data_IF_456029303216
#
_entry.id   IF_456029303216
#
_cell.length_a   1.000
_cell.length_b   1.000
_cell.length_c   1.000
_cell.angle_alpha   90.00
_cell.angle_beta   90.00
_cell.angle_gamma   90.00
#
_symmetry.space_group_name_H-M   'P 1'
#
loop_
_entity.id
_entity.type
_entity.pdbx_description
1 polymer ?
#
# COMPACT_ATOMS: atom_id res chain seq x y z
N UNK A 1 -8.27 8.56 4.02
CA UNK A 1 -9.36 8.15 3.88
C UNK A 1 -9.82 7.09 4.61
N UNK A 2 -10.64 6.07 5.07
CA UNK A 2 -10.45 4.37 5.71
C UNK A 2 -11.82 4.22 5.58
N UNK A 3 -11.82 3.06 5.94
CA UNK A 3 -12.99 1.99 5.81
C UNK A 3 -13.72 1.78 7.80
N UNK A 4 -14.52 1.71 7.76
CA UNK A 4 -15.41 1.57 9.75
C UNK A 4 -16.32 0.60 9.21
N UNK A 5 -15.99 -0.61 10.31
CA UNK A 5 -17.29 -1.31 10.24
C UNK A 5 -18.51 -1.06 10.66
N UNK A 6 -19.37 -1.12 9.94
CA UNK A 6 -21.26 -0.87 9.73
C UNK A 6 -21.95 -1.68 10.67
N UNK A 7 -22.40 -1.23 11.51
CA UNK A 7 -23.32 -1.83 12.62
C UNK A 7 -24.79 -1.32 12.83
N UNK A 8 -24.88 -0.68 11.45
CA UNK A 8 -26.64 -0.18 10.98
C UNK A 8 -26.61 1.69 11.42
N UNK A 9 -25.68 2.00 11.70
CA UNK A 9 -25.97 3.50 11.92
C UNK A 9 -24.74 4.01 10.98
N UNK A 10 -24.68 5.56 10.17
CA UNK A 10 -24.11 5.91 9.29
C UNK A 10 -23.11 6.61 9.92
N UNK A 11 -21.92 6.60 9.96
CA UNK A 11 -20.66 7.74 10.55
C UNK A 11 -21.28 8.99 10.43
N UNK A 12 -21.02 10.45 11.30
CA UNK A 12 -20.98 11.35 10.44
C UNK A 12 -19.96 12.13 10.09
N UNK A 13 -18.27 11.49 10.01
CA UNK A 13 -17.78 11.96 8.14
C UNK A 13 -17.34 10.65 7.47
N UNK A 14 -18.93 9.85 7.12
CA UNK A 14 -19.26 9.15 6.13
C UNK A 14 -18.89 9.83 4.62
N UNK A 15 -18.19 9.42 3.52
CA UNK A 15 -18.42 10.06 2.16
C UNK A 15 -19.85 9.81 1.65
N UNK A 16 -20.17 11.18 1.03
CA UNK A 16 -21.44 10.71 0.32
C UNK A 16 -21.14 10.23 -1.26
N UNK A 17 -21.90 9.05 -1.53
CA UNK A 17 -21.82 8.33 -2.63
C UNK A 17 -22.66 9.10 -3.95
N UNK A 18 -23.79 9.46 -3.46
CA UNK A 18 -24.89 9.63 -4.69
C UNK A 18 -26.40 10.53 -3.63
N UNK A 19 -27.45 10.58 -4.59
CA UNK A 19 -28.74 10.58 -4.06
C UNK A 19 -29.63 9.20 -4.78
N UNK A 20 -30.71 9.26 -4.04
CA UNK A 20 -31.70 8.38 -4.17
C UNK A 20 -32.85 8.29 -4.86
N UNK A 21 -33.84 8.12 -5.18
CA UNK A 21 -34.59 8.77 -6.24
C UNK A 21 -35.18 10.02 -5.42
N UNK A 22 -35.35 9.70 -4.18
CA UNK A 22 -36.21 10.94 -2.86
C UNK A 22 -34.83 12.03 -2.49
N UNK A 23 -34.13 11.83 -3.44
CA UNK A 23 -32.98 12.87 -3.33
C UNK A 23 -32.37 12.82 -1.78
N UNK A 24 -32.34 11.54 -1.27
CA UNK A 24 -31.57 11.74 -0.11
C UNK A 24 -29.96 11.03 -0.22
N UNK A 25 -28.97 10.83 0.64
CA UNK A 25 -27.80 10.78 0.55
C UNK A 25 -27.80 9.21 0.58
N UNK A 26 -27.09 8.64 -0.39
CA UNK A 26 -26.37 7.26 -0.36
C UNK A 26 -25.11 7.15 -0.20
N UNK A 27 -25.09 6.35 0.62
CA UNK A 27 -22.80 6.14 1.06
C UNK A 27 -21.96 5.32 0.41
N UNK A 28 -20.68 5.08 0.63
CA UNK A 28 -20.05 4.30 0.24
C UNK A 28 -20.25 3.37 0.87
N UNK A 29 -20.43 1.63 0.51
CA UNK A 29 -20.07 0.52 1.15
C UNK A 29 -19.10 -0.45 0.78
N UNK A 30 -18.69 -0.93 1.45
CA UNK A 30 -17.83 -2.28 0.72
C UNK A 30 -18.30 -3.73 1.44
N UNK A 31 -18.07 -4.52 0.94
CA UNK A 31 -19.04 -5.76 1.54
C UNK A 31 -17.59 -6.79 0.76
N UNK A 32 -17.62 -8.02 2.28
CA UNK A 32 -17.07 -9.16 1.91
C UNK A 32 -17.89 -10.61 1.30
N UNK A 33 -17.75 -10.87 0.47
CA UNK A 33 -18.22 -12.12 -0.34
C UNK A 33 -16.80 -12.91 -0.37
N UNK A 34 -17.05 -14.14 0.55
CA UNK A 34 -16.20 -15.50 0.11
C UNK A 34 -15.26 -15.95 -1.24
N UNK A 35 -16.38 -16.07 -2.25
CA UNK A 35 -16.67 -16.20 -3.82
C UNK A 35 -15.59 -15.49 -4.60
N UNK A 36 -16.45 -13.96 -3.84
CA UNK A 36 -16.07 -12.69 -5.05
C UNK A 36 -14.97 -11.84 -4.48
N UNK A 37 -14.73 -11.83 -3.03
CA UNK A 37 -13.60 -10.83 -2.56
C UNK A 37 -14.36 -9.46 -1.92
N UNK A 38 -14.02 -8.57 -1.60
CA UNK A 38 -14.18 -7.32 -1.14
C UNK A 38 -15.11 -6.52 -2.73
N UNK A 39 -16.36 -6.07 -2.72
CA UNK A 39 -17.24 -5.48 -3.20
C UNK A 39 -17.66 -4.03 -3.00
N UNK A 40 -17.51 -2.91 -3.53
CA UNK A 40 -18.06 -1.83 -3.16
C UNK A 40 -19.41 -1.70 -4.15
N UNK A 41 -20.22 -1.10 -3.24
CA UNK A 41 -21.74 -0.55 -3.59
C UNK A 41 -22.45 0.35 -2.63
N UNK A 42 -23.38 0.85 -3.23
CA UNK A 42 -24.31 1.95 -2.31
C UNK A 42 -24.89 1.26 -0.98
N UNK A 43 -25.08 2.66 -0.07
CA UNK A 43 -25.68 1.78 1.16
C UNK A 43 -26.54 3.33 1.62
N UNK A 44 -27.89 2.84 1.55
CA UNK A 44 -28.96 3.51 1.76
C UNK A 44 -28.72 4.15 3.28
N UNK A 45 -29.37 5.16 3.64
CA UNK A 45 -29.94 5.35 5.31
C UNK A 45 -30.68 4.60 5.95
N UNK A 46 -30.32 4.10 7.05
CA UNK A 46 -31.31 3.39 7.76
C UNK A 46 -31.46 2.22 6.98
N UNK A 47 -30.61 1.41 6.24
CA UNK A 47 -30.92 0.48 5.88
C UNK A 47 -29.73 -0.68 6.84
N UNK A 48 -30.01 -1.49 6.97
CA UNK A 48 -28.64 -2.77 7.70
C UNK A 48 -27.67 -3.76 6.38
N UNK A 49 -28.63 -3.48 5.40
CA UNK A 49 -27.88 -4.33 4.21
C UNK A 49 -27.29 -4.15 3.20
N UNK A 50 -26.21 -4.50 2.45
CA UNK A 50 -25.97 -3.73 1.20
C UNK A 50 -26.49 -4.76 0.14
N UNK A 51 -26.46 -4.70 -1.27
CA UNK A 51 -26.58 -5.45 -2.44
C UNK A 51 -25.14 -5.45 -3.53
N UNK A 52 -24.43 -5.84 -3.44
CA UNK A 52 -23.12 -5.38 -4.68
C UNK A 52 -23.22 -6.76 -6.04
N UNK A 53 -22.49 -6.24 -7.30
CA UNK A 53 -22.78 -7.02 -8.00
C UNK A 53 -21.31 -7.32 -8.53
N UNK A 54 -21.30 -8.67 -8.91
CA UNK A 54 -20.25 -9.77 -9.40
C UNK A 54 -21.30 -10.83 -9.90
N UNK A 55 -20.74 -11.23 -11.36
CA UNK A 55 -21.49 -12.32 -11.96
C UNK A 55 -23.23 -12.72 -11.65
N UNK A 56 -24.49 -11.52 -11.36
CA UNK A 56 -25.06 -11.21 -10.82
C UNK A 56 -25.06 -10.40 -9.64
N UNK A 57 -26.37 -10.51 -8.43
CA UNK A 57 -26.70 -9.84 -7.35
C UNK A 57 -26.49 -10.08 -5.89
N UNK A 58 -25.42 -9.90 -5.02
CA UNK A 58 -25.62 -10.33 -3.88
C UNK A 58 -25.70 -9.28 -2.51
N UNK A 59 -26.64 -10.21 -1.84
CA UNK A 59 -26.73 -9.26 -0.57
C UNK A 59 -26.44 -9.99 0.54
N UNK A 60 -26.07 -9.23 1.25
CA UNK A 60 -25.61 -9.41 2.73
C UNK A 60 -25.66 -8.77 3.92
N UNK A 61 -25.90 -8.63 5.09
CA UNK A 61 -26.04 -7.67 6.00
C UNK A 61 -25.21 -7.59 7.13
N UNK A 62 -23.97 -8.63 6.83
CA UNK A 62 -22.71 -8.76 7.52
C UNK A 62 -21.98 -8.14 6.56
N UNK A 63 -20.68 -7.70 6.84
CA UNK A 63 -18.91 -7.54 6.95
C UNK A 63 -19.27 -6.33 6.06
N UNK A 64 -19.99 -5.33 6.28
CA UNK A 64 -20.27 -4.30 5.39
C UNK A 64 -19.30 -3.41 6.47
N UNK A 65 -18.80 -2.50 5.29
CA UNK A 65 -17.17 -1.56 6.12
C UNK A 65 -18.46 0.04 5.25
N UNK A 66 -18.09 1.07 5.94
CA UNK A 66 -18.33 2.42 5.26
C UNK A 66 -16.91 3.34 5.19
N UNK A 67 -16.80 4.18 3.91
CA UNK A 67 -16.14 4.65 3.31
C UNK A 67 -15.92 5.95 4.50
N UNK A 68 -15.20 6.73 4.88
CA UNK A 68 -15.32 7.64 5.65
C UNK A 68 -13.83 8.40 5.55
N UNK A 69 -14.11 9.87 6.02
CA UNK A 69 -12.66 10.84 6.35
C UNK A 69 -13.58 12.08 6.90
N UNK A 70 -12.24 11.89 7.78
CA UNK A 70 -11.84 13.96 7.99
C UNK A 70 -11.86 14.61 7.49
N UNK A 71 -11.69 14.35 6.24
CA UNK A 71 -10.97 15.61 5.30
C UNK A 71 -11.97 15.38 3.32
N UNK A 72 -13.71 15.61 3.94
CA UNK A 72 -14.37 15.30 2.62
C UNK A 72 -14.14 16.03 1.36
N UNK A 73 -13.72 17.65 1.82
CA UNK A 73 -13.06 18.60 0.57
C UNK A 73 -11.45 17.60 -0.15
N UNK A 74 -11.23 16.83 0.18
CA UNK A 74 -10.11 15.87 -0.98
C UNK A 74 -10.75 15.26 -1.62
N UNK A 75 -11.87 15.03 -1.54
CA UNK A 75 -12.66 13.69 -2.46
C UNK A 75 -13.50 14.56 -4.10
N UNK A 76 -13.14 14.60 -4.74
CA UNK A 76 -13.41 14.39 -6.31
C UNK A 76 -14.24 13.59 -7.15
N UNK A 77 -14.94 13.34 -7.92
CA UNK A 77 -15.59 12.87 -8.40
C UNK A 77 -15.47 13.41 -9.95
N UNK A 78 -14.43 12.47 -10.56
CA UNK A 78 -13.77 12.63 -12.02
C UNK A 78 -14.99 12.35 -13.19
N UNK A 79 -15.25 12.71 -14.56
CA UNK A 79 -15.74 12.20 -15.30
C UNK A 79 -15.26 10.80 -16.03
N UNK A 80 -15.22 9.91 -16.48
CA UNK A 80 -14.39 9.07 -16.82
C UNK A 80 -15.23 8.30 -18.01
N UNK A 81 -14.40 7.27 -18.90
CA UNK A 81 -14.99 6.55 -19.75
C UNK A 81 -14.05 5.48 -19.68
N UNK A 82 -14.99 4.45 -19.85
CA UNK A 82 -13.88 2.55 -20.02
C UNK A 82 -12.82 2.97 -20.45
N UNK A 83 -12.92 3.29 -21.35
CA UNK A 83 -11.50 2.94 -22.80
C UNK A 83 -10.58 3.97 -22.22
N UNK A 84 -10.91 4.83 -21.83
CA UNK A 84 -9.71 6.42 -21.01
C UNK A 84 -9.33 6.80 -19.65
N UNK A 85 -10.54 5.56 -18.85
CA UNK A 85 -9.69 5.88 -17.48
C UNK A 85 -8.27 5.76 -17.11
N UNK A 86 -7.53 4.89 -17.90
CA UNK A 86 -6.20 5.00 -17.80
C UNK A 86 -5.42 6.14 -18.26
N UNK A 87 -6.08 6.70 -18.96
CA UNK A 87 -5.42 7.80 -20.02
C UNK A 87 -5.72 9.10 -19.61
N UNK A 88 -6.82 9.19 -18.85
CA UNK A 88 -7.46 10.80 -18.97
C UNK A 88 -6.82 10.67 -16.85
N UNK A 89 -6.80 9.58 -16.05
CA UNK A 89 -6.53 9.89 -14.68
C UNK A 89 -5.19 9.62 -14.63
N UNK A 90 -3.96 9.24 -15.61
CA UNK A 90 -2.72 9.16 -15.02
C UNK A 90 -2.44 9.97 -14.09
N UNK A 91 -1.57 9.64 -12.71
CA UNK A 91 -1.50 10.19 -11.41
C UNK A 91 -2.46 10.35 -10.74
N UNK A 92 -3.46 10.56 -11.04
CA UNK A 92 -4.42 10.64 -9.78
C UNK A 92 -4.99 9.47 -9.02
N UNK A 93 -5.18 9.81 -7.53
CA UNK A 93 -5.06 8.61 -6.76
C UNK A 93 -6.77 8.21 -6.68
N UNK A 94 -6.95 7.40 -7.45
CA UNK A 94 -7.87 6.43 -7.62
C UNK A 94 -8.58 5.74 -6.38
N UNK A 95 -9.70 6.08 -5.54
CA UNK A 95 -9.81 5.42 -4.41
C UNK A 95 -10.21 3.93 -4.28
N UNK A 96 -9.75 2.94 -3.56
CA UNK A 96 -9.49 1.97 -3.66
C UNK A 96 -11.10 1.43 -3.09
N UNK A 97 -11.81 0.57 -3.94
CA UNK A 97 -13.20 0.48 -3.49
C UNK A 97 -12.93 -1.02 -3.27
N UNK A 98 -12.14 -1.74 -3.00
CA UNK A 98 -12.52 -3.05 -3.02
C UNK A 98 -11.38 -4.00 -3.81
N UNK A 99 -11.58 -5.74 -3.70
CA UNK A 99 -10.68 -6.58 -4.35
C UNK A 99 -11.83 -7.27 -5.14
N UNK A 100 -11.12 -7.79 -6.02
CA UNK A 100 -12.25 -8.85 -7.18
C UNK A 100 -11.39 -9.86 -7.79
N UNK A 101 -11.12 -10.91 -7.53
CA UNK A 101 -10.23 -12.02 -7.39
C UNK A 101 -9.19 -11.61 -7.12
N UNK A 102 -8.47 -11.41 -6.51
CA UNK A 102 -7.14 -10.59 -6.04
C UNK A 102 -6.84 -9.12 -6.57
N UNK A 103 -7.46 -8.83 -7.57
CA UNK A 103 -7.52 -7.64 -8.36
C UNK A 103 -8.37 -6.14 -7.67
N UNK A 104 -7.57 -4.92 -7.66
CA UNK A 104 -7.97 -3.83 -7.12
C UNK A 104 -9.33 -3.12 -8.00
N UNK A 105 -10.05 -3.22 -7.21
CA UNK A 105 -11.65 -2.59 -7.55
C UNK A 105 -10.81 -0.79 -7.36
N UNK A 106 -11.81 0.05 -8.13
CA UNK A 106 -11.96 1.47 -7.82
C UNK A 106 -13.90 1.77 -7.99
N UNK A 107 -13.76 2.77 -7.14
CA UNK A 107 -15.15 3.80 -6.80
C UNK A 107 -15.67 4.28 -7.52
N UNK A 108 -16.51 3.86 -8.99
CA UNK A 108 -17.29 4.56 -9.54
C UNK A 108 -18.84 5.13 -9.00
N UNK A 109 -19.25 6.10 -9.64
CA UNK A 109 -20.58 6.39 -9.58
C UNK A 109 -21.70 6.48 -11.20
N UNK A 110 -22.42 6.34 -11.07
CA UNK A 110 -23.54 6.92 -12.48
C UNK A 110 -24.81 7.32 -12.12
N UNK A 111 -25.39 8.12 -12.99
CA UNK A 111 -27.04 8.75 -12.76
C UNK A 111 -27.21 7.56 -13.93
N UNK A 112 -28.66 6.76 -13.12
CA UNK A 112 -29.08 5.77 -13.62
C UNK A 112 -30.53 5.55 -13.41
N UNK A 113 -31.70 5.80 -14.27
CA UNK A 113 -32.77 6.29 -13.82
C UNK A 113 -33.21 6.96 -12.75
N UNK A 114 -32.94 8.30 -12.41
CA UNK A 114 -32.87 9.47 -11.38
C UNK A 114 -32.46 8.98 -10.09
N UNK A 115 -31.42 8.46 -10.25
CA UNK A 115 -30.55 8.07 -8.77
C UNK A 115 -28.89 8.21 -9.37
N UNK A 116 -28.48 8.66 -8.21
CA UNK A 116 -26.75 8.41 -8.59
C UNK A 116 -26.50 7.28 -7.67
N UNK A 117 -26.18 6.16 -8.83
CA UNK A 117 -25.38 4.82 -7.88
C UNK A 117 -24.42 4.75 -7.65
N UNK A 118 -23.77 3.96 -6.45
CA UNK A 118 -22.06 4.18 -6.55
C UNK A 118 -21.92 2.83 -7.04
N UNK A 119 -20.66 2.05 -7.59
CA UNK A 119 -20.62 0.63 -8.08
C UNK A 119 -19.03 0.43 -8.10
N UNK A 120 -18.43 -0.64 -8.49
CA UNK A 120 -17.12 -1.05 -8.92
C UNK A 120 -16.54 -0.67 -10.17
N UNK A 121 -15.14 0.08 -10.43
CA UNK A 121 -15.50 -0.07 -11.54
C UNK A 121 -14.17 -0.96 -11.29
N UNK A 122 -13.80 -1.73 -12.89
CA UNK A 122 -12.69 -2.91 -13.09
C UNK A 122 -11.80 -2.19 -13.35
N UNK A 123 -11.28 -1.44 -12.54
CA UNK A 123 -9.92 -0.37 -13.13
C UNK A 123 -8.76 -1.18 -13.63
N UNK A 124 -8.80 -2.36 -13.33
CA UNK A 124 -7.57 -3.26 -14.00
C UNK A 124 -7.85 -4.14 -15.33
N UNK A 125 -8.91 -3.43 -15.76
CA UNK A 125 -9.20 -4.11 -17.68
C UNK A 125 -8.80 -2.98 -18.07
N UNK A 126 -6.95 -2.82 -18.69
CA UNK A 126 -6.61 -1.53 -19.58
C UNK A 126 -7.51 -1.56 -21.21
N UNK A 127 -8.10 -0.40 -21.28
CA UNK A 127 -8.83 -0.09 -22.59
C UNK A 127 -10.16 -0.67 -22.31
N UNK A 128 -10.62 -1.03 -20.91
CA UNK A 128 -12.21 -1.43 -20.88
C UNK A 128 -12.32 -1.54 -19.72
N UNK A 129 -12.21 -0.14 -18.64
CA UNK A 129 -12.53 -0.41 -17.30
C UNK A 129 -14.27 -0.21 -17.26
N UNK A 130 -15.04 -1.90 -17.50
CA UNK A 130 -16.15 -0.95 -17.21
C UNK A 130 -16.91 -0.98 -15.26
N UNK A 131 -17.95 0.24 -15.71
CA UNK A 131 -18.35 0.20 -14.20
C UNK A 131 -19.52 -1.10 -14.01
N UNK A 132 -19.65 -1.17 -12.72
CA UNK A 132 -20.85 -2.56 -12.56
C UNK A 132 -21.59 -1.99 -11.05
N UNK A 133 -22.69 -2.26 -11.16
CA UNK A 133 -23.47 -1.87 -9.98
C UNK A 133 -25.28 -2.91 -10.41
N UNK A 134 -25.69 -2.51 -9.10
CA UNK A 134 -27.09 -3.89 -8.96
C UNK A 134 -27.74 -2.97 -8.90
N UNK A 135 -28.85 -2.98 -9.87
CA UNK A 135 -30.03 -2.47 -10.04
C UNK A 135 -30.93 -2.90 -10.17
N UNK A 136 -32.74 -3.12 -9.31
CA UNK A 136 -33.98 -4.03 -9.68
C UNK A 136 -33.43 -5.50 -9.98
N UNK A 137 -33.06 -6.25 -9.15
CA UNK A 137 -32.38 -7.29 -8.75
C UNK A 137 -31.37 -8.11 -10.34
N UNK A 138 -30.85 -6.85 -10.84
CA UNK A 138 -29.91 -7.38 -11.97
C UNK A 138 -28.32 -6.29 -11.83
N UNK A 139 -27.23 -7.07 -12.22
CA UNK A 139 -25.92 -6.67 -12.33
C UNK A 139 -25.79 -5.56 -14.00
N UNK A 140 -26.04 -4.51 -13.61
CA UNK A 140 -25.85 -3.78 -14.90
C UNK A 140 -24.59 -2.91 -15.25
N UNK A 141 -23.94 -3.07 -15.95
CA UNK A 141 -22.62 -2.11 -16.61
C UNK A 141 -22.63 -1.19 -17.43
N UNK A 142 -22.09 0.54 -17.47
CA UNK A 142 -21.78 1.24 -18.07
C UNK A 142 -20.24 1.64 -18.20
N UNK A 143 -20.54 1.90 -19.71
CA UNK A 143 -18.96 2.58 -20.09
C UNK A 143 -18.96 4.15 -19.69
N UNK A 144 -19.72 4.71 -19.19
CA UNK A 144 -19.48 6.23 -18.89
C UNK A 144 -20.24 6.32 -17.53
N UNK A 145 -19.37 7.22 -16.77
CA UNK A 145 -18.95 7.43 -15.38
C UNK A 145 -18.98 8.15 -14.70
N UNK A 146 -18.64 8.35 -12.97
CA UNK A 146 -17.98 9.11 -12.35
C UNK A 146 -16.88 8.29 -11.62
N UNK A 147 -15.56 8.43 -11.69
CA UNK A 147 -14.56 7.76 -10.70
C UNK A 147 -14.63 8.62 -9.32
N UNK A 148 -13.95 7.87 -8.48
CA UNK A 148 -13.99 8.72 -7.04
C UNK A 148 -12.44 9.33 -7.07
N UNK A 149 -12.11 10.05 -6.86
CA UNK A 149 -10.22 10.56 -6.93
C UNK A 149 -10.04 10.72 -5.49
N UNK A 150 -9.00 10.90 -4.81
CA UNK A 150 -8.51 11.33 -3.69
C UNK A 150 -7.48 12.55 -4.02
N UNK A 151 -7.34 14.03 -3.70
CA UNK A 151 -6.46 14.89 -4.45
C UNK A 151 -5.38 15.22 -3.10
N UNK A 152 -4.34 14.43 -2.79
CA UNK A 152 -3.65 14.62 -2.20
C UNK A 152 -2.75 16.10 -1.96
N UNK A 153 -2.66 16.73 -2.95
CA UNK A 153 -1.94 18.00 -3.42
C UNK A 153 -2.84 19.20 -2.66
N UNK A 154 -1.76 19.85 -1.77
CA UNK A 154 -2.40 20.85 -1.25
C UNK A 154 -2.00 22.08 -1.98
N UNK A 155 -3.77 22.51 -2.51
CA UNK A 155 -3.48 23.81 -2.84
C UNK A 155 -2.95 23.97 -4.59
N UNK A 156 -3.91 23.47 -5.32
CA UNK A 156 -3.49 24.38 -7.07
C UNK A 156 -2.07 24.51 -7.88
N UNK A 157 -1.34 24.20 -6.90
CA UNK A 157 0.05 24.20 -8.09
C UNK A 157 -0.43 24.22 -9.43
N UNK A 158 0.30 25.08 -10.42
CA UNK A 158 0.16 25.44 -11.32
C UNK A 158 0.62 24.11 -12.23
N UNK A 159 0.37 22.96 -12.72
CA UNK A 159 0.04 21.58 -13.21
C UNK A 159 1.37 21.90 -14.44
N UNK A 160 2.02 22.62 -14.91
CA UNK A 160 2.85 22.63 -16.05
C UNK A 160 4.15 22.25 -15.81
N UNK A 161 4.37 21.59 -14.31
CA UNK A 161 5.51 20.76 -14.10
C UNK A 161 5.02 19.63 -14.05
N UNK A 162 5.18 18.71 -14.87
CA UNK A 162 4.96 17.11 -14.78
C UNK A 162 6.35 16.64 -13.67
N UNK A 163 5.70 16.10 -12.56
CA UNK A 163 6.69 15.51 -11.33
C UNK A 163 7.60 14.23 -12.07
N UNK A 164 8.61 14.42 -11.85
CA UNK A 164 9.76 13.36 -12.71
C UNK A 164 10.13 12.46 -11.65
N UNK A 165 9.53 11.34 -11.69
CA UNK A 165 9.55 10.44 -10.50
C UNK A 165 10.85 9.44 -10.95
N UNK A 166 12.10 9.45 -9.76
CA UNK A 166 12.83 8.13 -10.12
C UNK A 166 12.79 6.82 -9.70
N UNK A 167 12.95 5.73 -10.89
CA UNK A 167 12.56 4.86 -10.43
C UNK A 167 13.74 3.42 -10.66
N UNK A 168 13.53 2.53 -10.61
CA UNK A 168 14.48 1.47 -10.17
C UNK A 168 14.29 0.11 -11.11
N UNK A 169 14.63 -0.74 -12.06
CA UNK A 169 14.23 -1.77 -12.75
C UNK A 169 15.63 -2.76 -12.73
N UNK A 170 14.81 -3.82 -12.28
CA UNK A 170 15.72 -5.15 -12.36
C UNK A 170 15.75 -5.52 -13.64
N UNK A 171 17.52 -5.34 -14.24
CA UNK A 171 17.72 -5.98 -15.98
C UNK A 171 18.09 -7.56 -15.51
N UNK A 172 18.09 -8.59 -15.75
CA UNK A 172 18.53 -9.78 -15.68
C UNK A 172 20.04 -9.62 -16.68
N UNK A 173 20.77 -10.19 -15.91
CA UNK A 173 22.66 -9.86 -16.15
C UNK A 173 22.66 -8.48 -15.96
N UNK A 174 22.15 -7.47 -15.86
CA UNK A 174 22.80 -6.09 -15.77
C UNK A 174 22.32 -5.43 -14.44
N UNK A 175 21.25 -6.30 -13.32
CA UNK A 175 21.59 -5.43 -12.06
C UNK A 175 20.19 -4.96 -12.33
N UNK A 176 20.61 -3.86 -10.50
CA UNK A 176 19.53 -2.84 -10.71
C UNK A 176 19.56 -1.40 -11.19
N UNK A 177 18.83 -0.80 -12.42
CA UNK A 177 19.09 0.36 -12.79
C UNK A 177 18.35 1.58 -12.65
N UNK A 178 18.98 2.74 -12.49
CA UNK A 178 18.03 3.89 -12.06
C UNK A 178 17.44 4.67 -13.50
N UNK A 179 16.16 4.87 -14.06
CA UNK A 179 16.03 5.71 -14.89
C UNK A 179 14.65 6.47 -14.48
N UNK A 180 14.39 7.21 -15.71
CA UNK A 180 13.06 8.33 -15.18
C UNK A 180 11.30 7.34 -15.44
N UNK A 181 10.97 7.49 -14.72
CA UNK A 181 9.78 6.74 -14.78
C UNK A 181 8.72 8.24 -15.45
N UNK A 182 8.20 8.20 -16.95
CA UNK A 182 7.65 9.27 -17.21
C UNK A 182 6.03 8.93 -16.79
N UNK A 183 5.34 10.34 -16.55
CA UNK A 183 3.78 10.25 -15.78
C UNK A 183 3.04 10.03 -16.94
N UNK A 184 2.50 8.51 -17.08
CA UNK A 184 1.51 8.07 -18.44
C UNK A 184 2.59 7.12 -18.96
N UNK A 185 3.11 6.64 -19.02
CA UNK A 185 3.85 5.35 -19.48
C UNK A 185 4.16 4.47 -18.10
N UNK A 186 3.45 3.32 -18.42
CA UNK A 186 4.08 2.26 -17.75
C UNK A 186 5.04 1.19 -17.88
N UNK A 187 6.42 1.99 -18.36
CA UNK A 187 7.57 1.42 -18.90
C UNK A 187 8.49 2.74 -18.13
N UNK A 188 9.43 2.13 -17.74
CA UNK A 188 10.31 2.71 -17.37
C UNK A 188 11.45 2.82 -18.16
N UNK A 189 12.24 4.25 -18.49
CA UNK A 189 13.35 3.86 -19.78
C UNK A 189 14.61 3.83 -19.03
N UNK A 190 15.30 3.01 -18.50
CA UNK A 190 16.90 3.08 -18.06
C UNK A 190 17.87 2.92 -19.26
N UNK A 191 19.19 3.66 -18.84
CA UNK A 191 20.13 3.23 -19.04
C UNK A 191 20.95 2.61 -18.41
N UNK A 192 21.42 1.21 -19.50
CA UNK A 192 22.34 0.00 -19.58
C UNK A 192 22.72 -0.55 -20.65
N UNK A 193 24.18 -0.14 -20.94
CA UNK A 193 24.59 -0.40 -22.05
C UNK A 193 23.52 -0.34 -23.44
N UNK A 194 22.92 1.06 -23.66
CA UNK A 194 21.59 1.10 -24.27
C UNK A 194 20.42 1.30 -23.42
N UNK A 195 19.45 1.74 -25.00
CA UNK A 195 18.04 1.74 -23.91
C UNK A 195 17.54 0.63 -23.75
N UNK A 196 17.03 0.28 -22.27
CA UNK A 196 15.87 -0.66 -22.37
C UNK A 196 14.72 -0.49 -21.48
N UNK A 197 13.45 -0.20 -22.13
CA UNK A 197 12.23 -0.59 -21.61
C UNK A 197 11.60 -1.29 -21.23
N UNK A 198 11.50 -1.49 -19.74
CA UNK A 198 11.22 -2.74 -19.26
C UNK A 198 9.72 -2.56 -18.84
N UNK A 199 8.49 -2.87 -18.70
CA UNK A 199 6.83 -3.25 -18.33
C UNK A 199 7.25 -4.15 -16.71
N UNK A 200 8.43 -4.71 -16.26
CA UNK A 200 8.56 -5.74 -14.93
C UNK A 200 9.14 -5.22 -14.13
N UNK A 201 8.25 -4.84 -13.27
CA UNK A 201 9.15 -4.65 -11.46
C UNK A 201 9.58 -2.99 -11.43
N UNK A 202 8.38 -1.90 -11.45
CA UNK A 202 9.46 -0.70 -11.18
C UNK A 202 9.19 -0.47 -9.63
N UNK A 203 10.42 -0.04 -9.38
CA UNK A 203 10.15 0.20 -8.15
C UNK A 203 10.40 2.36 -7.95
N UNK A 204 9.56 2.92 -7.44
CA UNK A 204 10.12 3.94 -7.27
C UNK A 204 10.73 4.50 -5.92
N UNK A 205 11.76 5.58 -5.90
CA UNK A 205 12.45 6.17 -5.28
C UNK A 205 11.59 6.95 -4.34
N UNK A 206 11.10 6.80 -3.25
CA UNK A 206 10.25 7.60 -2.07
C UNK A 206 11.11 7.65 -0.96
N UNK A 207 10.77 8.89 -0.16
CA UNK A 207 11.50 8.95 1.21
C UNK A 207 10.58 9.51 2.08
N UNK A 208 10.59 9.53 3.18
CA UNK A 208 9.83 9.93 4.07
C UNK A 208 9.82 11.80 4.51
N UNK A 209 11.16 12.10 4.35
CA UNK A 209 11.73 13.30 4.61
C UNK A 209 12.35 13.82 3.24
N UNK A 210 12.15 14.01 2.31
CA UNK A 210 12.43 14.38 0.67
C UNK A 210 12.59 16.07 1.26
N UNK A 211 12.74 17.23 2.22
CA UNK A 211 12.99 18.08 2.82
C UNK A 211 14.90 17.93 3.24
N UNK A 212 14.81 16.54 3.58
CA UNK A 212 16.96 16.00 3.74
C UNK A 212 17.49 15.55 2.89
N UNK A 213 17.06 15.30 1.36
CA UNK A 213 17.56 15.54 0.06
C UNK A 213 17.61 16.31 -0.37
N UNK A 214 19.58 16.99 -1.05
CA UNK A 214 19.49 18.08 -1.46
C UNK A 214 20.32 17.34 -2.77
N UNK A 215 20.35 17.93 -3.84
CA UNK A 215 20.68 18.06 -4.87
C UNK A 215 22.26 19.36 -5.28
N UNK A 216 23.49 18.57 -5.43
CA UNK A 216 24.57 18.97 -5.46
C UNK A 216 25.58 18.70 -6.84
N UNK A 217 25.88 20.23 -7.24
CA UNK A 217 26.72 20.05 -8.44
C UNK A 217 27.79 19.29 -8.49
N UNK A 218 28.54 17.91 -9.09
CA UNK A 218 28.77 17.25 -9.32
C UNK A 218 29.80 17.20 -10.84
N UNK A 219 31.08 16.85 -10.94
CA UNK A 219 31.62 16.86 -12.26
C UNK A 219 32.69 15.18 -12.04
N UNK A 220 32.37 14.38 -13.06
CA UNK A 220 32.88 13.46 -13.53
C UNK A 220 34.65 13.09 -12.45
N UNK A 221 35.55 14.16 -12.66
CA UNK A 221 36.62 13.88 -12.10
C UNK A 221 36.87 14.20 -10.75
N UNK A 222 35.90 15.07 -9.97
CA UNK A 222 35.54 15.74 -8.98
C UNK A 222 34.62 15.15 -7.88
N UNK A 223 33.62 14.18 -8.08
CA UNK A 223 32.86 13.28 -7.41
C UNK A 223 33.58 12.95 -5.77
N UNK A 224 34.97 12.04 -6.08
CA UNK A 224 35.47 11.46 -5.20
C UNK A 224 35.81 12.42 -4.13
N UNK A 225 36.20 13.39 -4.67
CA UNK A 225 36.77 14.68 -3.84
C UNK A 225 36.12 15.66 -3.28
N UNK A 226 34.81 16.12 -4.15
CA UNK A 226 33.81 17.11 -3.38
C UNK A 226 33.10 16.39 -2.77
N UNK A 227 33.42 14.96 -2.29
CA UNK A 227 31.69 14.19 -1.75
C UNK A 227 32.85 13.61 -0.49
N UNK A 228 33.95 13.88 -0.20
CA UNK A 228 34.49 12.69 0.78
C UNK A 228 33.62 13.30 2.46
N UNK A 229 32.70 12.19 2.87
CA UNK A 229 32.50 12.47 4.22
C UNK A 229 31.03 13.01 4.02
N UNK A 230 30.57 12.79 2.46
CA UNK A 230 29.35 13.03 2.30
C UNK A 230 28.36 11.53 1.84
N UNK A 231 27.24 11.30 2.41
CA UNK A 231 26.32 10.25 2.06
C UNK A 231 25.92 10.23 0.56
N UNK A 232 26.53 9.73 -0.63
CA UNK A 232 25.49 9.79 -1.82
C UNK A 232 24.21 8.54 -1.45
N UNK A 233 22.95 9.37 -2.18
CA UNK A 233 21.99 8.00 -2.25
C UNK A 233 22.23 7.19 -3.38
N UNK A 234 22.54 6.61 -3.14
CA UNK A 234 22.29 4.75 -4.03
C UNK A 234 20.93 4.66 -4.32
N UNK A 235 21.29 4.57 -5.58
CA UNK A 235 19.75 4.31 -6.60
C UNK A 235 19.89 2.96 -7.22
N UNK A 236 20.88 2.02 -7.24
CA UNK A 236 20.57 0.53 -7.73
C UNK A 236 22.25 -0.14 -7.68
N UNK A 237 22.63 -0.87 -9.03
CA UNK A 237 23.64 -1.74 -8.53
C UNK A 237 24.26 -2.54 -10.27
N UNK A 238 25.44 -1.90 -11.15
CA UNK A 238 25.45 -2.57 -12.22
C UNK A 238 26.85 -3.63 -12.24
N UNK A 239 26.77 -4.24 -12.93
CA UNK A 239 27.77 -5.25 -12.62
C UNK A 239 28.52 -5.62 -10.94
N UNK A 240 27.57 -5.47 -9.84
CA UNK A 240 27.82 -5.65 -8.32
C UNK A 240 28.56 -4.30 -8.26
N UNK A 241 28.65 -3.35 -8.67
CA UNK A 241 29.07 -1.79 -8.71
C UNK A 241 28.21 -0.65 -8.12
N UNK A 242 28.09 -0.22 -7.03
CA UNK A 242 26.84 1.08 -6.53
C UNK A 242 26.85 2.14 -7.68
N UNK A 243 25.38 2.44 -8.47
CA UNK A 243 25.20 3.17 -9.01
C UNK A 243 24.68 4.23 -7.91
N UNK A 244 24.99 5.91 -8.03
CA UNK A 244 24.17 6.75 -7.23
C UNK A 244 23.35 7.49 -8.57
N UNK A 245 22.20 8.61 -7.51
CA UNK A 245 21.64 8.84 -8.42
C UNK A 245 22.08 10.53 -8.72
N UNK A 246 21.88 10.71 -9.83
CA UNK A 246 22.10 11.87 -10.37
C UNK A 246 21.09 12.61 -11.35
N UNK A 247 21.05 13.88 -11.66
CA UNK A 247 19.93 14.90 -12.45
C UNK A 247 21.16 15.77 -13.17
N UNK A 248 20.65 16.24 -14.76
CA UNK A 248 21.02 17.10 -15.84
C UNK A 248 20.34 17.92 -16.12
N UNK A 249 20.58 19.30 -16.44
CA UNK A 249 19.55 19.82 -16.94
C UNK A 249 20.01 19.86 -18.59
N UNK A 250 19.09 19.13 -19.47
CA UNK A 250 19.79 18.67 -20.62
C UNK A 250 18.57 18.84 -22.18
N UNK A 251 18.98 19.98 -23.07
CA UNK A 251 18.00 20.60 -24.07
C UNK A 251 16.90 21.03 -23.42
N UNK A 252 16.90 21.62 -22.50
CA UNK A 252 15.80 22.55 -21.37
C UNK A 252 14.98 21.17 -20.53
N UNK A 253 15.03 20.73 -20.31
CA UNK A 253 14.75 18.79 -19.64
C UNK A 253 15.70 18.95 -18.00
N UNK A 254 14.95 18.99 -17.23
CA UNK A 254 15.94 17.93 -16.35
C UNK A 254 15.89 16.65 -16.23
N UNK A 255 16.61 15.64 -16.26
CA UNK A 255 16.74 13.94 -16.63
C UNK A 255 17.38 13.73 -15.61
N UNK A 256 16.85 12.91 -15.23
CA UNK A 256 17.64 11.70 -14.06
C UNK A 256 18.07 10.58 -14.48
N UNK A 257 18.91 10.31 -14.20
CA UNK A 257 20.12 8.91 -14.70
C UNK A 257 20.77 8.41 -13.65
N UNK A 258 21.51 7.35 -14.01
CA UNK A 258 23.21 6.77 -13.07
C UNK A 258 24.22 7.50 -13.07
N UNK A 259 25.00 7.47 -11.94
CA UNK A 259 26.05 8.18 -11.66
C UNK A 259 26.79 7.02 -11.32
N UNK A 260 28.07 6.56 -12.43
CA UNK A 260 29.19 5.73 -11.72
C UNK A 260 30.17 5.96 -10.90
N UNK A 261 29.69 6.29 -9.68
CA UNK A 261 30.87 6.29 -8.76
C UNK A 261 31.68 5.58 -8.25
N UNK A 262 32.11 4.71 -9.08
CA UNK A 262 33.30 3.38 -8.93
C UNK A 262 34.34 3.45 -9.62
N UNK A 263 34.46 4.33 -10.97
CA UNK A 263 35.75 4.86 -11.88
C UNK A 263 36.23 6.28 -10.83
N UNK A 264 37.15 5.94 -10.63
CA UNK A 264 37.92 7.12 -10.08
C UNK A 264 38.40 7.50 -11.24
N UNK A 265 38.50 9.41 -10.74
CA UNK A 265 38.65 10.42 -11.72
C UNK A 265 37.96 10.09 -13.47
N UNK A 266 36.42 9.31 -13.54
CA UNK A 266 36.01 9.16 -14.58
C UNK A 266 34.28 9.07 -13.72
N UNK A 267 33.80 9.51 -12.83
CA UNK A 267 32.65 9.02 -12.68
C UNK A 267 31.09 9.84 -13.28
N UNK A 268 31.21 9.73 -14.60
CA UNK A 268 29.77 10.15 -15.97
C UNK A 268 28.74 10.15 -15.33
N UNK A 269 27.98 10.55 -15.63
CA UNK A 269 26.30 10.54 -15.41
C UNK A 269 25.97 9.85 -16.87
N UNK A 270 25.34 9.19 -16.68
CA UNK A 270 24.84 8.28 -18.07
C UNK A 270 22.94 8.35 -17.71
N UNK A 271 22.13 9.09 -18.38
CA UNK A 271 20.83 8.48 -18.85
C UNK A 271 20.43 8.44 -19.98
N UNK A 272 18.92 7.88 -20.60
CA UNK A 272 18.33 8.18 -21.68
C UNK A 272 17.51 9.11 -22.32
N UNK A 273 18.22 9.58 -23.68
CA UNK A 273 17.17 10.83 -24.57
C UNK A 273 17.30 10.47 -25.77
N UNK A 274 16.30 10.58 -25.98
CA UNK A 274 15.72 10.28 -27.61
C UNK A 274 16.71 9.10 -28.54
N UNK A 275 16.24 8.01 -27.47
CA UNK A 275 16.59 6.32 -27.92
C UNK A 275 17.88 6.35 -27.98
N UNK A 276 18.66 7.12 -27.07
CA UNK A 276 20.27 6.65 -26.77
C UNK A 276 20.80 6.62 -25.19
N UNK A 277 21.57 6.15 -24.82
CA UNK A 277 22.63 6.73 -23.83
C UNK A 277 23.37 7.55 -24.21
N UNK A 278 23.12 8.78 -23.22
CA UNK A 278 23.74 10.08 -23.17
C UNK A 278 24.95 10.02 -22.41
N UNK A 279 26.21 10.34 -22.13
CA UNK A 279 26.99 10.62 -21.13
C UNK A 279 27.22 11.81 -20.90
N UNK A 280 27.12 12.30 -19.72
CA UNK A 280 27.60 14.15 -19.18
C UNK A 280 28.75 14.18 -18.14
N UNK A 281 30.02 14.93 -18.57
CA UNK A 281 30.65 14.72 -17.53
C UNK A 281 30.53 15.61 -16.24
N UNK A 282 29.47 16.76 -16.18
CA UNK A 282 28.80 17.93 -14.91
C UNK A 282 27.40 17.20 -14.83
N UNK A 283 26.46 17.57 -13.62
CA UNK A 283 25.50 16.80 -13.30
C UNK A 283 25.42 17.17 -11.94
N UNK A 284 24.23 16.86 -11.03
CA UNK A 284 23.84 17.06 -9.96
C UNK A 284 23.61 15.68 -8.97
N UNK A 285 24.13 15.62 -7.94
CA UNK A 285 23.48 14.26 -7.23
C UNK A 285 23.41 14.56 -5.85
N UNK A 286 22.37 13.63 -5.96
CA UNK A 286 21.85 13.69 -4.72
C UNK A 286 22.43 12.97 -3.23
N UNK A 287 22.42 14.01 -2.26
CA UNK A 287 23.05 13.58 -1.00
C UNK A 287 22.02 13.57 0.11
N UNK A 288 22.02 12.59 1.00
CA UNK A 288 21.42 12.54 2.17
C UNK A 288 21.92 13.11 3.42
N UNK A 289 21.55 13.67 4.26
CA UNK A 289 22.09 13.98 5.77
C UNK A 289 22.50 13.01 6.85
N UNK A 290 21.16 11.97 6.55
CA UNK A 290 21.91 10.34 6.79
C UNK A 290 21.44 9.14 5.88
N UNK A 291 21.72 7.77 6.51
CA UNK A 291 21.27 6.96 5.20
C UNK A 291 19.83 6.99 5.00
N UNK A 292 19.43 7.54 3.71
CA UNK A 292 18.30 7.45 3.27
C UNK A 292 17.55 6.30 2.86
N UNK A 293 16.11 6.13 3.64
CA UNK A 293 15.30 5.36 3.88
C UNK A 293 14.39 5.24 2.42
N UNK A 294 14.65 4.32 1.67
CA UNK A 294 14.40 3.78 0.39
C UNK A 294 12.80 2.84 0.39
N UNK A 295 11.83 3.03 0.31
CA UNK A 295 10.30 2.49 0.00
C UNK A 295 10.56 1.61 -1.12
N UNK A 296 9.94 0.43 -1.40
CA UNK A 296 10.06 -0.28 -2.08
C UNK A 296 8.61 -0.54 -2.06
N UNK A 297 7.57 -0.57 -3.46
CA UNK A 297 6.25 -1.22 -3.78
C UNK A 297 6.48 -2.26 -5.20
N UNK A 298 5.99 -3.28 -4.95
CA UNK A 298 5.72 -4.02 -6.07
C UNK A 298 4.72 -4.54 -6.05
N UNK A 299 3.68 -4.62 -7.11
CA UNK A 299 2.60 -5.29 -7.39
C UNK A 299 2.75 -7.10 -7.87
N UNK A 300 2.05 -7.63 -6.98
CA UNK A 300 2.22 -8.96 -7.30
C UNK A 300 0.72 -9.98 -6.25
N UNK A 301 0.49 -10.95 -7.89
CA UNK A 301 -0.84 -11.92 -7.69
C UNK A 301 -0.36 -13.06 -6.64
N UNK A 302 -1.50 -12.92 -5.77
CA UNK A 302 -2.21 -14.01 -4.47
C UNK A 302 -2.38 -13.88 -3.07
N UNK A 303 -3.38 -13.75 -2.89
CA UNK A 303 -3.64 -13.69 -1.17
C UNK A 303 -2.37 -12.96 -0.51
N UNK A 304 -2.83 -11.55 0.27
CA UNK A 304 -2.43 -11.47 1.48
C UNK A 304 -2.28 -12.02 2.88
N UNK A 305 -0.52 -11.83 3.10
CA UNK A 305 -0.65 -11.19 4.89
C UNK A 305 0.22 -9.87 4.50
N UNK A 306 0.32 -8.96 5.65
CA UNK A 306 0.84 -8.07 5.41
C UNK A 306 0.75 -7.23 6.66
N UNK A 307 2.51 -6.76 6.72
CA UNK A 307 2.61 -5.66 7.76
C UNK A 307 4.18 -5.68 7.54
N UNK A 308 4.47 -4.09 7.29
CA UNK A 308 5.66 -3.55 7.01
C UNK A 308 6.61 -3.43 7.95
N UNK A 309 7.97 -3.37 7.48
CA UNK A 309 9.52 -3.11 8.82
C UNK A 309 10.84 -2.71 8.24
N UNK A 310 11.12 -1.52 8.63
CA UNK A 310 12.27 -0.91 8.77
C UNK A 310 13.81 -2.08 9.57
N UNK A 311 14.80 -1.80 9.33
CA UNK A 311 16.19 -2.25 9.57
C UNK A 311 16.65 -0.98 10.27
N UNK A 312 16.97 -0.82 11.55
CA UNK A 312 18.29 -0.03 11.94
C UNK A 312 19.28 -0.67 12.74
N UNK A 313 20.50 -0.98 11.58
CA UNK A 313 21.78 -1.12 12.24
C UNK A 313 22.15 -0.45 13.23
N UNK A 314 21.50 -0.85 14.74
CA UNK A 314 22.62 -1.10 15.76
C UNK A 314 23.13 -2.63 15.79
N UNK A 315 24.26 -2.72 16.19
CA UNK A 315 25.30 -3.41 16.22
C UNK A 315 24.43 -4.65 17.91
N UNK A 316 23.62 -5.41 17.69
CA UNK A 316 22.98 -6.69 18.30
C UNK A 316 23.62 -7.65 18.15
N UNK A 317 25.18 -7.71 18.92
CA UNK A 317 25.40 -8.95 18.87
C UNK A 317 24.62 -9.57 20.07
N UNK A 318 24.00 -10.78 19.62
CA UNK A 318 23.22 -11.65 19.80
C UNK A 318 24.08 -12.67 20.10
N UNK A 319 24.39 -13.08 21.13
CA UNK A 319 25.62 -14.29 21.45
C UNK A 319 24.85 -15.69 21.20
N UNK A 320 25.37 -16.65 20.32
CA UNK A 320 25.36 -17.88 20.20
C UNK A 320 23.54 -18.47 19.72
N UNK A 321 23.18 -17.92 18.86
CA UNK A 321 22.37 -18.98 17.95
C UNK A 321 23.06 -19.66 16.57
N UNK A 322 23.60 -20.52 16.85
CA UNK A 322 23.52 -21.55 15.73
C UNK A 322 22.65 -21.92 14.81
N UNK A 323 22.61 -22.06 13.78
CA UNK A 323 22.60 -22.24 12.70
C UNK A 323 20.87 -23.13 12.54
N UNK A 324 19.67 -22.34 13.03
CA UNK A 324 18.74 -22.98 13.05
C UNK A 324 17.59 -21.59 11.99
N UNK A 325 17.16 -22.70 10.91
CA UNK A 325 15.83 -21.96 9.72
C UNK A 325 14.90 -21.24 10.46
N UNK A 326 15.23 -19.67 10.72
CA UNK A 326 13.98 -19.06 11.05
C UNK A 326 12.60 -19.39 10.57
N UNK A 327 12.55 -20.11 10.60
CA UNK A 327 10.65 -20.01 10.59
C UNK A 327 9.38 -20.13 11.28
N UNK A 328 8.69 -18.53 10.75
CA UNK A 328 7.53 -18.06 11.24
C UNK A 328 6.36 -19.24 11.25
N UNK A 329 5.86 -19.40 12.32
CA UNK A 329 4.63 -20.47 12.02
C UNK A 329 3.03 -19.63 12.72
N UNK A 330 2.14 -19.80 11.53
CA UNK A 330 0.96 -19.11 11.67
C UNK A 330 -0.14 -20.59 11.81
N UNK A 331 -1.23 -19.80 12.08
CA UNK A 331 -2.79 -21.03 11.49
C UNK A 331 -3.44 -20.08 10.66
N UNK A 332 -4.15 -20.87 9.94
CA UNK A 332 -5.31 -20.53 9.11
C UNK A 332 -6.03 -21.70 8.04
N UNK A 333 -7.06 -21.48 7.71
CA UNK A 333 -7.90 -22.67 7.29
C UNK A 333 -8.14 -23.89 8.25
N UNK A 334 -7.95 -24.30 9.66
CA UNK A 334 -7.19 -25.50 9.98
C UNK A 334 -5.94 -26.46 9.77
N UNK A 335 -5.39 -25.34 9.31
CA UNK A 335 -3.73 -25.64 8.94
C UNK A 335 -2.97 -24.96 9.89
N UNK A 336 -1.35 -25.90 10.17
CA UNK A 336 -0.21 -24.47 10.47
C UNK A 336 0.64 -24.38 9.52
N UNK A 337 0.70 -23.39 8.70
CA UNK A 337 1.24 -22.80 8.14
C UNK A 337 2.47 -22.18 8.65
N UNK A 338 4.17 -22.88 7.46
CA UNK A 338 5.41 -22.45 7.68
C UNK A 338 5.95 -21.49 6.57
N UNK A 339 6.76 -20.72 7.38
CA UNK A 339 7.03 -19.22 6.23
C UNK A 339 8.11 -18.91 6.74
N UNK A 340 9.27 -18.90 5.63
CA UNK A 340 10.78 -18.52 6.52
C UNK A 340 11.06 -17.32 5.56
N UNK A 341 10.02 -16.96 4.46
CA UNK A 341 9.83 -15.57 3.66
C UNK A 341 8.75 -15.16 4.00
N UNK A 342 9.15 -13.81 3.31
CA UNK A 342 7.80 -12.49 4.07
C UNK A 342 6.95 -12.71 5.27
N UNK A 343 8.02 -12.91 6.25
CA UNK A 343 7.90 -12.55 8.15
C UNK A 343 7.97 -11.26 8.02
N UNK A 344 7.18 -10.57 8.56
CA UNK A 344 7.32 -8.99 9.31
C UNK A 344 6.92 -9.10 10.71
N UNK A 345 8.10 -8.39 11.15
CA UNK A 345 8.27 -7.87 12.48
C UNK A 345 7.66 -7.01 12.77
N UNK A 346 6.68 -6.96 14.13
CA UNK A 346 6.17 -5.69 14.67
C UNK A 346 7.51 -4.92 15.86
N UNK A 347 7.94 -3.82 15.02
CA UNK A 347 9.36 -3.18 15.89
C UNK A 347 8.54 -1.54 15.97
N UNK A 348 8.78 -1.52 17.40
CA UNK A 348 8.69 0.07 18.21
C UNK A 348 9.85 0.89 19.01
N UNK A 349 10.39 2.03 18.82
CA UNK A 349 11.19 2.66 19.73
C UNK A 349 10.82 2.85 20.74
N UNK A 350 9.41 2.94 21.26
CA UNK A 350 8.78 3.26 21.99
C UNK A 350 7.71 1.74 22.75
N UNK A 351 8.39 0.53 23.36
CA UNK A 351 8.12 -0.50 23.94
C UNK A 351 7.17 -0.46 24.93
N UNK A 352 7.64 0.68 25.60
CA UNK A 352 6.38 1.14 27.01
C UNK A 352 4.91 1.58 26.26
N UNK A 353 4.96 2.12 25.00
CA UNK A 353 3.24 2.38 24.53
C UNK A 353 2.79 1.28 24.69
N UNK A 354 3.35 -0.07 24.56
CA UNK A 354 2.62 -1.36 24.26
C UNK A 354 2.59 -1.81 25.71
N UNK A 355 0.91 -2.07 25.94
CA UNK A 355 0.36 -3.66 27.01
C UNK A 355 -0.09 -4.39 26.18
N UNK A 356 0.25 -5.89 27.19
CA UNK A 356 -0.59 -7.00 27.14
C UNK A 356 -1.83 -7.24 27.88
N UNK A 357 -2.91 -6.94 27.39
CA UNK A 357 -4.21 -6.98 27.90
C UNK A 357 -4.52 -8.39 28.06
N UNK A 358 -4.55 -8.67 29.49
CA UNK A 358 -5.40 -10.20 29.48
C UNK A 358 -7.03 -10.10 29.35
N UNK A 359 -7.73 -11.19 29.02
CA UNK A 359 -8.85 -10.87 28.23
C UNK A 359 -9.56 -12.58 28.31
N UNK A 360 -10.69 -12.70 28.41
CA UNK A 360 -11.87 -13.69 27.78
C UNK A 360 -12.50 -12.85 26.28
N UNK A 361 -12.51 -14.51 25.67
CA UNK A 361 -13.14 -14.28 24.22
C UNK A 361 -14.56 -13.40 24.07
N UNK A 362 -15.14 -13.63 24.84
CA UNK A 362 -16.67 -13.03 25.03
C UNK A 362 -16.47 -11.57 25.59
N UNK A 363 -15.35 -10.92 25.86
CA UNK A 363 -15.41 -9.97 26.50
C UNK A 363 -14.27 -9.00 25.71
N UNK A 364 -14.33 -9.67 24.70
CA UNK A 364 -13.31 -9.04 23.49
C UNK A 364 -13.97 -7.56 22.79
N UNK A 365 -15.25 -7.82 22.55
CA UNK A 365 -16.42 -6.32 22.43
C UNK A 365 -15.94 -4.88 23.03
N UNK A 366 -15.87 -5.36 24.65
CA UNK A 366 -15.32 -4.40 25.53
C UNK A 366 -14.11 -3.57 25.44
N UNK A 367 -13.53 -3.89 24.57
CA UNK A 367 -11.90 -3.23 24.22
C UNK A 367 -11.93 -3.37 22.57
N UNK A 368 -13.31 -2.55 22.22
CA UNK A 368 -13.06 -2.25 20.84
C UNK A 368 -12.80 -0.98 20.72
N UNK A 369 -12.83 0.23 21.68
CA UNK A 369 -11.97 0.94 21.98
C UNK A 369 -10.85 1.34 22.33
N UNK A 370 -9.79 0.16 22.61
CA UNK A 370 -8.52 0.71 22.62
C UNK A 370 -8.16 0.37 21.43
N UNK A 371 -7.16 0.68 21.05
CA UNK A 371 -6.23 0.83 19.75
C UNK A 371 -5.03 -0.93 19.94
N UNK A 372 -6.21 -1.25 19.63
CA UNK A 372 -5.99 -3.16 19.40
C UNK A 372 -4.76 -3.21 18.14
N UNK A 373 -3.63 -3.88 18.25
CA UNK A 373 -2.96 -3.74 17.17
C UNK A 373 -2.80 -4.84 15.97
N UNK A 374 -3.39 -4.59 14.90
CA UNK A 374 -3.59 -5.34 13.51
C UNK A 374 -2.53 -6.37 13.52
N UNK A 375 -2.55 -7.29 13.24
CA UNK A 375 -1.46 -8.65 13.14
C UNK A 375 -2.26 -9.13 11.62
N UNK A 376 -2.93 -8.79 10.87
CA UNK A 376 -3.37 -9.37 9.38
C UNK A 376 -4.73 -9.09 9.15
N UNK A 377 -5.16 -9.73 7.80
CA UNK A 377 -6.34 -10.62 7.82
C UNK A 377 -6.64 -11.75 7.72
N UNK A 378 -8.07 -11.95 7.20
CA UNK A 378 -8.28 -13.00 6.88
C UNK A 378 -9.50 -13.55 6.71
N UNK A 379 -10.16 -13.55 5.27
CA UNK A 379 -11.44 -13.70 4.47
C UNK A 379 -12.46 -12.52 5.12
N UNK A 380 -11.53 -11.23 5.04
CA UNK A 380 -11.97 -9.75 5.11
C UNK A 380 -11.93 -9.23 6.40
N UNK A 381 -11.33 -10.20 7.26
CA UNK A 381 -11.80 -10.48 8.75
C UNK A 381 -10.41 -9.75 9.10
N UNK A 382 -10.29 -8.32 9.79
CA UNK A 382 -9.06 -7.60 10.81
C UNK A 382 -8.26 -8.64 11.91
N UNK A 383 -7.28 -9.51 11.39
CA UNK A 383 -7.01 -10.03 13.14
C UNK A 383 -6.02 -9.05 13.83
N UNK A 384 -6.22 -9.49 15.16
CA UNK A 384 -5.32 -8.57 15.66
C UNK A 384 -4.19 -10.06 16.35
N UNK A 385 -2.87 -8.64 17.04
CA UNK A 385 -2.27 -10.16 17.66
C UNK A 385 -2.43 -10.09 19.22
N UNK A 386 -2.43 -11.44 19.44
CA UNK A 386 -2.35 -12.13 20.81
C UNK A 386 -1.55 -13.54 20.99
N UNK A 387 -1.51 -13.34 22.25
CA UNK A 387 -0.17 -14.22 23.02
C UNK A 387 -0.69 -15.29 23.91
N UNK A 388 -0.09 -16.07 24.41
CA UNK A 388 -0.63 -17.20 25.50
C UNK A 388 1.09 -17.69 26.19
N UNK A 389 0.57 -17.52 27.42
CA UNK A 389 1.55 -18.56 28.39
C UNK A 389 1.39 -19.71 28.39
N UNK A 390 2.34 -20.90 27.89
CA UNK A 390 2.21 -22.39 27.79
C UNK A 390 3.67 -22.98 27.88
N UNK A 391 3.43 -24.04 28.74
CA UNK A 391 4.82 -24.91 28.75
C UNK A 391 5.90 -23.96 28.70
N UNK A 392 5.92 -23.01 29.73
CA UNK A 392 7.76 -21.90 29.78
C UNK A 392 7.76 -21.21 28.99
N UNK A 393 6.44 -21.49 27.87
CA UNK A 393 6.70 -20.53 26.60
C UNK A 393 5.95 -19.48 26.38
N UNK A 394 6.01 -18.17 25.69
CA UNK A 394 5.15 -17.57 25.04
C UNK A 394 4.50 -17.63 23.60
N UNK A 395 3.37 -18.18 23.06
CA UNK A 395 2.97 -18.66 22.09
C UNK A 395 2.06 -17.66 21.35
N UNK A 396 2.85 -17.20 20.30
CA UNK A 396 1.92 -15.90 19.45
C UNK A 396 0.69 -16.17 18.66
N UNK A 397 -0.17 -15.79 18.00
CA UNK A 397 -0.87 -15.95 17.47
C UNK A 397 -2.13 -14.95 16.99
N UNK A 398 -3.44 -15.41 16.21
CA UNK A 398 -4.45 -14.19 15.70
C UNK A 398 -5.59 -14.33 16.44
N UNK A 399 -6.03 -13.26 16.51
CA UNK A 399 -7.13 -13.03 17.68
C UNK A 399 -8.36 -12.56 16.68
N UNK A 400 -9.77 -12.99 16.63
CA UNK A 400 -10.42 -12.44 15.84
C UNK A 400 -11.58 -12.16 16.47
N UNK A 401 -11.81 -10.42 15.89
CA UNK A 401 -12.82 -9.81 16.68
C UNK A 401 -14.48 -10.29 16.76
N UNK A 402 -14.92 -10.98 15.70
CA UNK A 402 -16.12 -11.39 15.63
C UNK A 402 -16.87 -12.88 15.83
N UNK A 403 -17.80 -12.79 16.62
CA UNK A 403 -18.22 -14.16 17.00
C UNK A 403 -18.53 -15.03 16.39
N UNK A 404 -17.45 -15.58 15.61
CA UNK A 404 -17.74 -17.24 14.65
C UNK A 404 -18.00 -18.05 15.44
N UNK A 405 -19.18 -18.64 14.84
CA UNK A 405 -19.43 -19.91 15.88
C UNK A 405 -18.63 -20.74 16.18
N UNK A 406 -17.61 -20.95 14.97
CA UNK A 406 -16.58 -21.97 15.12
C UNK A 406 -15.08 -21.57 15.78
N UNK A 407 -15.23 -19.67 15.82
CA UNK A 407 -13.58 -19.10 15.57
C UNK A 407 -13.53 -18.10 17.16
N UNK A 408 -13.99 -17.97 17.82
CA UNK A 408 -13.53 -16.87 19.32
C UNK A 408 -12.53 -17.18 19.62
N UNK A 409 -11.81 -16.40 20.06
CA UNK A 409 -10.42 -16.57 20.65
C UNK A 409 -8.92 -15.99 20.07
N UNK A 410 -8.06 -16.62 20.24
CA UNK A 410 -6.53 -16.59 20.13
C UNK A 410 -6.63 -17.93 19.69
N UNK A 411 -6.20 -18.34 18.50
CA UNK A 411 -5.54 -18.99 17.41
C UNK A 411 -4.45 -19.23 17.13
N UNK A 412 -3.28 -20.09 17.26
CA UNK A 412 -2.13 -20.25 17.85
C UNK A 412 -1.67 -21.36 17.18
N UNK A 413 -0.64 -21.66 16.24
CA UNK A 413 0.47 -23.14 15.84
C UNK A 413 0.43 -23.69 17.26
N UNK A 414 0.23 -25.02 17.61
CA UNK A 414 0.93 -25.85 19.00
C UNK A 414 0.84 -26.98 18.33
N UNK A 415 2.26 -28.35 18.68
CA UNK A 415 2.46 -29.58 17.96
C UNK A 415 2.14 -29.95 17.01
N UNK A 416 2.37 -28.41 15.53
CA UNK A 416 2.13 -28.68 14.41
C UNK A 416 0.44 -28.92 14.41
N UNK A 417 -0.66 -28.75 15.04
CA UNK A 417 -1.83 -28.13 14.85
C UNK A 417 -2.36 -26.88 15.43
N UNK A 418 -3.35 -26.06 14.41
CA UNK A 418 -4.06 -25.37 14.87
C UNK A 418 -4.63 -25.68 16.66
N UNK A 419 -4.52 -24.45 17.13
CA UNK A 419 -5.17 -24.59 18.67
C UNK A 419 -6.42 -23.53 19.43
N UNK A 420 -7.32 -23.35 19.63
CA UNK A 420 -7.46 -21.96 20.31
C UNK A 420 -7.94 -22.02 21.38
N UNK A 421 -8.13 -20.67 21.92
CA UNK A 421 -7.96 -20.30 23.22
C UNK A 421 -9.02 -19.42 24.13
N UNK A 422 -9.72 -19.37 24.69
CA UNK A 422 -10.85 -17.95 25.23
C UNK A 422 -10.20 -17.16 25.91
N UNK A 423 -8.72 -17.75 26.55
CA UNK A 423 -8.56 -17.14 27.76
C UNK A 423 -6.99 -16.79 26.70
N UNK A 424 -6.46 -15.50 26.73
CA UNK A 424 -5.23 -14.78 26.36
C UNK A 424 -4.93 -13.39 26.47
N UNK A 425 -3.74 -12.43 26.01
CA UNK A 425 -2.88 -11.56 26.11
C UNK A 425 -3.53 -11.04 25.04
N UNK A 426 -4.09 -10.03 24.87
CA UNK A 426 -4.03 -9.23 22.88
C UNK A 426 -3.15 -7.83 23.37
N UNK A 427 -2.41 -7.26 22.14
CA UNK A 427 -1.57 -6.42 22.35
C UNK A 427 -2.32 -4.93 21.92
N UNK A 428 -2.36 -3.62 23.11
CA UNK A 428 -2.67 -2.98 22.61
C UNK A 428 -1.13 -1.69 22.79
N UNK A 429 -2.09 -0.74 21.61
CA UNK A 429 -1.19 0.80 22.28
C UNK A 429 -1.97 1.44 23.22
N UNK A 430 -1.02 2.06 23.59
CA UNK A 430 -1.30 3.19 24.43
C UNK A 430 -0.76 4.32 24.68
N UNK A 431 -0.51 5.37 23.86
CA UNK A 431 -0.29 6.73 23.36
C UNK A 431 0.21 7.71 25.00
N UNK A 432 -0.78 7.07 26.14
CA UNK A 432 -0.37 8.24 27.23
C UNK A 432 0.75 7.08 28.05
N UNK A 433 1.07 6.23 27.64
CA UNK A 433 2.34 5.43 28.55
C UNK A 433 3.60 6.06 28.23
N UNK A 434 3.79 6.44 26.89
CA UNK A 434 5.02 7.15 26.45
C UNK A 434 4.82 8.73 27.21
N UNK A 435 4.24 9.00 27.41
CA UNK A 435 3.89 10.35 28.26
C UNK A 435 4.64 10.16 29.57
N UNK A 436 3.86 9.47 29.97
CA UNK A 436 5.21 8.84 31.22
C UNK A 436 6.36 8.80 31.70
N UNK A 437 6.68 8.46 30.78
CA UNK A 437 8.20 7.91 30.71
C UNK A 437 9.41 9.25 30.63
N UNK A 438 8.91 10.61 29.84
CA UNK A 438 8.99 11.74 29.50
C UNK A 438 8.72 12.41 31.00
#
# INVERSE_FOLDING_TARGET
>A
YYWRDFYGEIPDDAVPGGLDRNHKITYIAQVYFANHGILTTRLYQGEKSVTASRDGIHTSDVFIKVLCSHQLQKFSWVPATASRLHTELIGRHLVVGGTENGKILNIGRVTYQGEVIVGKVCGYNIGDAQMFFPYQNKEISVSSYEVLVYDDIPGGLDRKQKPTYIAQVHIPGYGIQIGRLYQGKDSITVSAAGIHTSDVFIQVLCSNKPQKLSWHPATASRLHTDFIGKHLVMGGTESGKALNIGRVSYQGEVIVGKVCGYIIENAEMFFPYQNAEVTVPSYETTIGETTVELFLMMPFLGGMIVMEIQFILGRFTIPNMNYYQKIAQTTAYSLVLNSSQHVKILCSPNKEAFEWISIHSKDLHKYASHNLIPGGSEVGENLYIGRISRDNGTLVGKVFRHGRVSGNGLWYPYNNRPVGTLTYEILSYNCENVMKTY
#
